data_IF_235946747635
#
_entry.id   IF_235946747635
#
_cell.length_a   1.000
_cell.length_b   1.000
_cell.length_c   1.000
_cell.angle_alpha   90.00
_cell.angle_beta   90.00
_cell.angle_gamma   90.00
#
_symmetry.space_group_name_H-M   'P 1'
#
loop_
_entity.id
_entity.type
_entity.pdbx_description
1 polymer ?
#
# COMPACT_ATOMS: atom_id res chain seq x y z
N UNK A 1 -23.94 20.48 -1.13
CA UNK A 1 -22.74 21.13 -1.88
C UNK A 1 -22.05 20.05 -2.52
N UNK A 2 -21.52 20.98 -3.41
CA UNK A 2 -20.29 20.01 -4.32
C UNK A 2 -19.01 20.14 -3.25
N UNK A 3 -17.85 18.83 -3.16
CA UNK A 3 -17.35 19.04 -1.73
C UNK A 3 -16.19 19.93 -2.75
N UNK A 4 -15.79 20.89 -1.82
CA UNK A 4 -14.61 21.54 -2.47
C UNK A 4 -12.97 20.68 -2.47
N UNK A 5 -12.49 20.12 -3.79
CA UNK A 5 -11.81 19.23 -3.52
C UNK A 5 -10.27 19.98 -2.97
N UNK A 6 -9.81 18.62 -2.55
CA UNK A 6 -8.29 19.11 -2.20
C UNK A 6 -6.92 19.22 -3.16
N UNK A 7 -7.05 20.11 -3.20
CA UNK A 7 -5.79 20.81 -4.15
C UNK A 7 -4.76 21.44 -3.77
N UNK A 8 -3.07 20.66 -4.01
CA UNK A 8 -1.82 21.03 -3.70
C UNK A 8 -1.61 22.56 -4.52
N UNK A 9 -0.59 23.20 -3.81
CA UNK A 9 -0.04 24.22 -4.59
C UNK A 9 0.84 23.80 -6.10
N UNK A 10 0.68 22.32 -6.70
CA UNK A 10 0.80 21.93 -8.04
C UNK A 10 -0.37 21.92 -8.84
N UNK A 11 -1.30 22.50 -8.43
CA UNK A 11 -2.39 21.84 -9.24
C UNK A 11 -2.94 20.90 -9.12
N UNK A 12 -2.58 19.45 -8.00
CA UNK A 12 -3.15 18.10 -8.24
C UNK A 12 -4.11 17.80 -7.05
N UNK A 13 -5.32 17.23 -7.72
CA UNK A 13 -6.38 16.63 -6.84
C UNK A 13 -6.28 15.46 -6.15
N UNK A 14 -5.93 15.48 -5.06
CA UNK A 14 -6.15 14.55 -3.89
C UNK A 14 -7.80 13.74 -3.80
N UNK A 15 -7.52 12.39 -4.09
CA UNK A 15 -8.51 11.99 -3.62
C UNK A 15 -8.12 10.39 -3.04
N UNK A 16 -7.54 10.04 -2.61
CA UNK A 16 -6.97 8.80 -2.11
C UNK A 16 -5.94 8.85 -1.06
N UNK A 17 -6.91 7.95 0.39
CA UNK A 17 -6.42 8.02 1.61
C UNK A 17 -5.79 6.96 1.56
N UNK A 18 -4.90 6.39 2.25
CA UNK A 18 -3.89 5.20 3.07
C UNK A 18 -4.06 5.45 4.27
N UNK A 19 -4.89 4.40 5.11
CA UNK A 19 -5.16 4.62 6.31
C UNK A 19 -4.08 3.28 6.99
N UNK A 20 -3.41 3.36 7.93
CA UNK A 20 -2.40 2.63 8.76
C UNK A 20 -3.10 2.42 10.18
N UNK A 21 -3.78 0.55 10.48
CA UNK A 21 -4.88 0.27 11.31
C UNK A 21 -3.97 0.01 12.95
N UNK A 22 -3.10 -0.26 12.63
CA UNK A 22 -1.64 -1.01 13.10
C UNK A 22 -0.34 -0.87 12.90
N UNK A 23 0.89 -0.99 13.48
CA UNK A 23 2.21 -0.76 13.38
C UNK A 23 2.60 -2.53 13.22
N UNK A 24 1.87 -3.34 14.53
CA UNK A 24 2.02 -4.44 14.50
C UNK A 24 1.61 -5.68 13.10
N UNK A 25 2.57 -6.36 13.24
CA UNK A 25 2.71 -7.13 12.07
C UNK A 25 3.24 -8.54 12.49
N UNK A 26 2.90 -9.59 11.47
CA UNK A 26 2.90 -11.43 11.93
C UNK A 26 4.02 -11.81 11.39
N UNK A 27 4.85 -10.95 10.48
CA UNK A 27 5.97 -11.39 9.54
C UNK A 27 6.83 -10.47 9.86
N UNK A 28 8.72 -10.39 9.02
CA UNK A 28 9.28 -9.95 9.37
C UNK A 28 10.10 -9.42 8.06
N UNK A 29 9.69 -9.02 7.33
CA UNK A 29 10.17 -9.04 5.71
C UNK A 29 11.57 -8.00 5.78
N UNK A 30 12.39 -7.97 5.36
CA UNK A 30 13.96 -7.65 6.26
C UNK A 30 14.37 -5.59 5.67
N UNK A 31 13.37 -6.13 4.96
CA UNK A 31 12.96 -4.36 3.88
C UNK A 31 12.15 -3.59 4.67
N UNK A 32 11.18 -4.13 5.84
CA UNK A 32 10.14 -3.68 6.29
C UNK A 32 10.44 -3.31 7.54
N UNK A 33 10.54 -4.34 8.35
CA UNK A 33 10.52 -4.57 9.71
C UNK A 33 12.36 -5.05 10.75
N UNK A 34 12.68 -4.95 11.60
CA UNK A 34 13.69 -5.54 12.03
C UNK A 34 13.18 -7.29 12.15
N UNK A 35 13.94 -7.96 12.97
CA UNK A 35 13.24 -9.49 13.13
C UNK A 35 13.55 -9.32 15.10
N UNK A 36 14.07 -8.33 15.18
CA UNK A 36 13.95 -8.06 17.07
C UNK A 36 13.77 -6.95 17.26
N UNK A 37 13.74 -6.69 18.91
CA UNK A 37 13.50 -5.26 19.10
C UNK A 37 12.93 -4.08 18.67
N UNK A 38 11.66 -4.74 17.96
CA UNK A 38 10.32 -3.55 17.76
C UNK A 38 9.82 -3.49 18.74
N UNK A 39 9.71 -1.83 18.65
CA UNK A 39 8.89 -1.46 20.02
C UNK A 39 7.92 -0.93 19.21
N UNK A 40 6.85 -1.43 19.74
CA UNK A 40 5.40 -1.61 18.83
C UNK A 40 4.78 -0.46 20.15
N UNK A 41 3.82 0.57 19.52
CA UNK A 41 3.28 1.51 20.19
C UNK A 41 2.37 0.98 21.17
N UNK A 42 1.71 1.98 21.95
CA UNK A 42 0.87 1.16 23.31
C UNK A 42 -0.57 1.26 22.55
N UNK A 43 -1.25 0.46 22.76
CA UNK A 43 -3.01 0.25 22.55
C UNK A 43 -3.43 1.30 22.54
N UNK A 44 -3.00 2.49 23.49
CA UNK A 44 -3.10 3.81 24.06
C UNK A 44 -3.26 4.76 22.81
N UNK A 45 -2.08 4.59 22.07
CA UNK A 45 -1.76 5.69 21.48
C UNK A 45 -1.98 5.60 19.91
N UNK A 46 -2.69 3.76 19.35
CA UNK A 46 -3.61 3.78 18.39
C UNK A 46 -4.78 4.12 17.89
N UNK A 47 -5.42 4.94 17.00
CA UNK A 47 -6.55 5.08 16.80
C UNK A 47 -7.57 4.37 16.79
N UNK A 48 -8.28 4.52 17.45
CA UNK A 48 -9.88 3.61 17.58
C UNK A 48 -10.51 3.49 16.25
N UNK A 49 -11.83 2.36 16.04
CA UNK A 49 -12.16 2.83 14.56
C UNK A 49 -13.01 3.73 14.64
N UNK A 50 -13.66 4.43 15.53
CA UNK A 50 -14.48 5.47 15.96
C UNK A 50 -13.62 6.75 15.20
N UNK A 51 -12.23 6.85 15.47
CA UNK A 51 -11.82 8.09 15.66
C UNK A 51 -11.25 7.97 14.01
N UNK A 52 -11.13 6.80 13.33
CA UNK A 52 -10.69 6.50 11.99
C UNK A 52 -11.76 6.83 11.23
N UNK A 53 -13.70 6.23 11.24
CA UNK A 53 -14.07 6.40 10.92
C UNK A 53 -14.99 7.94 10.57
N UNK A 54 -14.38 8.71 11.89
CA UNK A 54 -14.57 10.11 11.86
C UNK A 54 -14.28 10.99 10.86
N UNK A 55 -12.73 10.52 11.06
CA UNK A 55 -11.61 11.49 10.14
C UNK A 55 -12.04 10.77 8.54
N UNK A 56 -12.41 9.70 8.21
CA UNK A 56 -12.83 9.41 7.05
C UNK A 56 -13.84 10.30 6.26
N UNK A 57 -14.65 10.74 7.58
CA UNK A 57 -16.01 11.24 7.15
C UNK A 57 -15.84 12.65 6.53
N UNK A 58 -15.04 13.16 7.35
CA UNK A 58 -14.10 14.73 6.88
C UNK A 58 -13.37 14.98 5.76
N UNK A 59 -12.57 13.78 5.76
CA UNK A 59 -11.88 13.34 3.87
C UNK A 59 -13.26 13.40 3.47
N UNK A 60 -13.89 12.51 3.54
CA UNK A 60 -14.72 12.08 2.42
C UNK A 60 -15.28 13.52 1.76
N UNK A 61 -15.97 14.30 2.88
CA UNK A 61 -16.67 15.40 2.37
C UNK A 61 -15.54 16.23 1.85
N UNK A 62 -14.31 16.08 1.21
CA UNK A 62 -13.18 16.96 0.69
C UNK A 62 -12.87 16.60 -0.35
N UNK A 63 -13.74 15.40 -1.08
CA UNK A 63 -13.29 14.73 -2.03
C UNK A 63 -12.49 13.41 -2.08
N UNK A 64 -12.54 12.91 -0.75
CA UNK A 64 -11.61 11.04 -0.81
C UNK A 64 -12.48 10.64 -0.97
N UNK A 65 -12.28 9.68 -2.38
CA UNK A 65 -13.46 8.61 -3.12
C UNK A 65 -12.50 7.17 -2.74
N UNK A 66 -11.34 7.03 -2.46
CA UNK A 66 -10.33 6.06 -2.79
C UNK A 66 -9.91 5.87 -0.93
N UNK A 67 -9.92 4.83 -0.19
CA UNK A 67 -9.38 4.49 1.18
C UNK A 67 -8.60 2.96 0.55
N UNK A 68 -7.42 3.01 0.92
CA UNK A 68 -6.80 1.79 1.38
C UNK A 68 -6.11 1.29 2.96
N UNK A 69 -7.27 0.49 3.24
CA UNK A 69 -6.35 -0.36 4.62
C UNK A 69 -5.65 -0.63 4.95
N UNK A 70 -4.61 -0.90 5.31
CA UNK A 70 -3.44 -0.94 5.55
C UNK A 70 -2.50 -1.21 7.07
N UNK A 71 -1.42 -1.27 7.23
CA UNK A 71 -1.09 -0.72 8.81
C UNK A 71 0.57 -1.36 8.36
N UNK A 72 1.01 -1.95 9.14
CA UNK A 72 2.08 -3.39 9.83
C UNK A 72 1.62 -4.02 9.06
N UNK A 73 0.38 -4.95 9.66
CA UNK A 73 -0.18 -6.10 9.06
C UNK A 73 -2.15 -5.92 10.10
N UNK A 74 -2.63 -5.80 8.24
CA UNK A 74 -4.51 -5.23 9.03
C UNK A 74 -4.95 -6.30 10.03
N UNK A 75 -4.73 -7.21 9.02
CA UNK A 75 -5.42 -8.58 9.51
C UNK A 75 -4.96 -8.99 11.17
N UNK A 76 -3.92 -8.65 11.80
CA UNK A 76 -3.72 -8.77 12.97
C UNK A 76 -4.28 -7.87 14.24
N UNK A 77 -4.88 -6.91 13.30
CA UNK A 77 -5.97 -5.88 14.59
C UNK A 77 -7.31 -6.61 14.34
N UNK A 78 -7.64 -6.38 16.21
CA UNK A 78 -9.07 -7.55 15.64
C UNK A 78 -10.02 -6.80 15.63
N UNK A 79 -11.13 -7.51 15.01
CA UNK A 79 -12.58 -6.88 14.69
C UNK A 79 -12.29 -5.97 13.41
N UNK A 80 -11.83 -6.05 12.50
CA UNK A 80 -11.12 -5.21 11.41
C UNK A 80 -12.20 -5.39 10.74
N UNK A 81 -13.04 -6.65 10.18
CA UNK A 81 -14.16 -6.36 9.52
C UNK A 81 -15.29 -5.06 10.02
N UNK A 82 -15.48 -4.71 11.38
CA UNK A 82 -15.96 -3.68 11.64
C UNK A 82 -16.08 -2.21 11.32
N UNK A 83 -14.43 -2.44 11.07
CA UNK A 83 -13.74 -0.82 10.80
C UNK A 83 -13.97 -1.00 9.16
N UNK A 84 -14.25 -2.25 8.66
CA UNK A 84 -14.25 -2.04 7.05
C UNK A 84 -15.87 -1.72 6.30
N UNK A 85 -16.94 -2.33 7.77
CA UNK A 85 -17.83 -2.05 7.18
C UNK A 85 -18.87 -0.47 7.25
N UNK A 86 -18.23 0.26 8.52
CA UNK A 86 -18.06 1.21 8.89
C UNK A 86 -17.77 1.94 7.77
N UNK A 87 -16.17 1.92 6.88
CA UNK A 87 -15.56 2.72 6.10
C UNK A 87 -16.79 2.56 4.66
N UNK A 88 -16.84 1.07 4.89
CA UNK A 88 -18.11 1.35 3.08
C UNK A 88 -19.32 1.59 3.31
N UNK A 89 -19.77 1.90 4.47
CA UNK A 89 -21.10 3.06 4.74
C UNK A 89 -20.93 4.17 4.77
N UNK A 90 -19.78 4.85 4.42
CA UNK A 90 -19.47 5.85 4.45
C UNK A 90 -20.02 6.60 3.10
N UNK A 91 -20.67 7.96 2.80
CA UNK A 91 -21.48 8.46 1.94
C UNK A 91 -20.26 9.37 0.72
N UNK A 92 -19.78 8.67 -0.44
CA UNK A 92 -18.81 9.13 -1.31
C UNK A 92 -17.73 8.51 -1.27
N UNK A 93 -17.39 7.25 -0.62
CA UNK A 93 -16.45 6.03 -0.80
C UNK A 93 -16.79 5.34 -2.10
N UNK A 94 -15.91 5.53 -3.14
CA UNK A 94 -16.16 4.30 -4.14
C UNK A 94 -15.19 3.49 -4.26
N UNK A 95 -14.52 3.67 -3.85
CA UNK A 95 -12.68 2.60 -3.69
C UNK A 95 -13.00 2.21 -2.54
N UNK A 96 -12.78 1.17 -1.56
CA UNK A 96 -12.50 0.33 -0.73
C UNK A 96 -11.20 -1.14 -0.76
N UNK A 97 -9.94 -0.18 -0.27
CA UNK A 97 -8.99 -1.60 -0.72
C UNK A 97 -8.20 -2.26 0.51
N UNK A 98 -7.96 -3.35 0.93
CA UNK A 98 -7.01 -3.88 1.60
C UNK A 98 -5.47 -4.13 1.10
N UNK A 99 -4.52 -3.97 2.05
CA UNK A 99 -2.97 -4.16 1.48
C UNK A 99 -3.06 -5.31 3.08
N UNK A 100 -2.90 -6.29 2.26
CA UNK A 100 -2.19 -7.47 3.60
C UNK A 100 -0.86 -8.65 3.29
N UNK A 101 -0.23 -8.96 3.99
CA UNK A 101 0.51 -10.04 3.82
C UNK A 101 -0.03 -11.57 3.70
N UNK A 102 -0.91 -11.22 3.39
CA UNK A 102 -1.54 -12.94 2.82
C UNK A 102 -2.22 -13.82 4.37
N UNK A 103 -1.05 -13.57 5.10
CA UNK A 103 -1.16 -15.15 6.42
C UNK A 103 -1.86 -15.26 7.05
N UNK A 104 -3.30 -14.38 7.36
CA UNK A 104 -4.71 -15.12 7.86
C UNK A 104 -5.81 -14.59 7.00
N UNK A 105 -5.55 -14.14 5.88
CA UNK A 105 -7.03 -14.27 4.75
C UNK A 105 -7.61 -15.34 4.37
N UNK A 106 -7.38 -16.70 4.94
CA UNK A 106 -7.89 -17.55 4.52
C UNK A 106 -9.21 -17.72 5.50
N UNK A 107 -8.73 -17.22 7.18
CA UNK A 107 -9.71 -17.27 8.49
C UNK A 107 -10.53 -16.03 8.04
N UNK A 108 -9.53 -15.23 7.67
CA UNK A 108 -10.67 -13.70 7.98
C UNK A 108 -11.54 -13.50 6.18
N UNK A 109 -11.62 -14.00 5.16
CA UNK A 109 -11.90 -13.92 3.82
C UNK A 109 -13.33 -13.41 4.26
N UNK A 110 -14.14 -14.54 4.20
CA UNK A 110 -15.76 -14.48 4.54
C UNK A 110 -16.13 -13.30 5.21
N UNK A 111 -15.71 -12.82 6.70
CA UNK A 111 -16.14 -11.61 7.36
C UNK A 111 -16.11 -10.29 6.60
N UNK A 112 -14.50 -10.56 6.11
CA UNK A 112 -14.27 -9.03 5.30
C UNK A 112 -14.88 -8.93 4.07
N UNK A 113 -15.34 -9.90 3.34
CA UNK A 113 -16.11 -10.20 2.08
C UNK A 113 -17.94 -8.94 2.33
N UNK A 114 -18.33 -10.09 3.66
CA UNK A 114 -19.88 -9.52 4.32
C UNK A 114 -19.24 -8.50 4.82
N UNK A 115 -18.86 -7.76 5.07
CA UNK A 115 -18.27 -6.26 5.59
C UNK A 115 -18.20 -5.32 4.13
N UNK A 116 -18.04 -5.73 3.29
CA UNK A 116 -17.90 -4.87 2.17
C UNK A 116 -16.48 -4.75 1.44
N UNK A 117 -15.69 -5.65 1.85
CA UNK A 117 -14.70 -5.06 0.98
C UNK A 117 -14.42 -5.98 -0.04
N UNK A 118 -14.30 -5.28 -0.94
CA UNK A 118 -13.99 -6.64 -2.55
C UNK A 118 -13.04 -6.42 -3.61
N UNK A 119 -11.41 -5.35 -2.84
CA UNK A 119 -10.40 -5.23 -3.74
C UNK A 119 -9.07 -6.06 -2.25
N UNK A 120 -8.61 -6.94 -3.08
CA UNK A 120 -7.21 -7.03 -2.21
C UNK A 120 -5.94 -6.31 -3.15
N UNK A 121 -4.89 -6.20 -2.55
CA UNK A 121 -3.64 -6.51 -2.84
C UNK A 121 -2.74 -7.13 -1.42
N UNK A 122 -2.22 -8.19 -1.98
CA UNK A 122 -1.62 -9.41 -1.33
C UNK A 122 -0.26 -9.28 -1.54
N UNK A 123 0.56 -8.79 -0.61
CA UNK A 123 2.27 -8.81 -0.48
C UNK A 123 2.92 -10.43 -0.68
N UNK A 124 3.35 -10.88 -1.67
CA UNK A 124 4.10 -11.92 -1.91
C UNK A 124 5.19 -11.45 -3.10
N UNK A 125 6.85 -12.13 -2.46
CA UNK A 125 7.52 -11.83 -3.34
C UNK A 125 8.01 -13.32 -4.30
N UNK A 126 7.76 -14.05 -3.75
CA UNK A 126 8.57 -15.56 -3.91
C UNK A 126 7.32 -16.60 -3.77
N UNK A 127 7.18 -17.20 -4.96
CA UNK A 127 6.94 -18.52 -4.50
C UNK A 127 7.98 -19.83 -4.22
N UNK A 128 8.70 -19.50 -3.71
CA UNK A 128 9.97 -20.65 -3.10
C UNK A 128 9.68 -20.28 -1.95
N UNK A 129 9.43 -21.39 -1.07
CA UNK A 129 9.63 -21.44 0.51
C UNK A 129 11.08 -21.60 0.93
N UNK A 130 11.72 -21.52 0.77
CA UNK A 130 13.16 -21.32 1.60
C UNK A 130 13.13 -19.55 1.19
N UNK A 131 13.49 -18.91 0.21
CA UNK A 131 13.46 -17.82 -0.09
C UNK A 131 12.20 -17.03 0.71
N UNK A 132 11.08 -17.39 0.21
CA UNK A 132 9.87 -16.76 1.76
C UNK A 132 10.04 -16.75 3.27
N UNK A 133 10.93 -18.01 3.81
CA UNK A 133 11.12 -17.96 4.99
C UNK A 133 12.70 -16.34 5.22
N UNK A 134 13.40 -16.97 4.03
CA UNK A 134 14.46 -15.82 3.95
C UNK A 134 14.74 -14.53 4.36
N UNK A 135 13.33 -13.96 3.08
CA UNK A 135 12.70 -12.60 3.04
C UNK A 135 11.70 -12.50 4.40
N UNK A 136 10.88 -13.31 4.56
CA UNK A 136 9.72 -12.55 5.51
C UNK A 136 10.14 -13.46 7.15
N UNK A 137 11.08 -13.89 7.02
CA UNK A 137 11.41 -14.77 8.78
C UNK A 137 10.19 -15.95 9.33
N UNK A 138 9.61 -16.15 8.69
CA UNK A 138 8.22 -16.69 8.96
C UNK A 138 8.15 -18.09 7.59
N UNK A 139 7.55 -19.43 8.14
CA UNK A 139 7.16 -19.92 7.54
C UNK A 139 5.70 -20.36 6.98
N UNK A 140 5.49 -19.45 6.37
CA UNK A 140 3.86 -19.04 6.41
C UNK A 140 3.25 -18.99 4.54
N UNK A 141 4.50 -19.68 3.39
CA UNK A 141 3.96 -19.22 1.85
C UNK A 141 2.64 -20.05 1.59
N UNK A 142 2.26 -21.41 2.39
CA UNK A 142 1.24 -22.07 1.97
C UNK A 142 -0.30 -21.38 2.80
N UNK A 143 -0.14 -20.57 3.46
CA UNK A 143 -1.35 -20.10 4.34
C UNK A 143 -2.36 -18.62 3.45
N UNK A 144 -0.13 -17.84 2.71
CA UNK A 144 -0.73 -16.73 2.08
C UNK A 144 -1.62 -17.28 0.92
N UNK A 145 -0.85 -18.85 -0.20
CA UNK A 145 -1.39 -19.09 -1.07
C UNK A 145 -3.15 -19.59 -1.14
N UNK A 146 -3.08 -20.46 -0.25
CA UNK A 146 -4.56 -20.55 0.62
C UNK A 146 -5.56 -19.48 0.97
N UNK A 147 -4.73 -18.42 1.51
CA UNK A 147 -5.49 -17.05 1.63
C UNK A 147 -6.14 -16.59 0.01
N UNK A 148 -5.23 -16.36 -0.77
CA UNK A 148 -5.78 -16.09 -2.34
C UNK A 148 -6.57 -16.58 -3.13
N UNK A 149 -6.73 -18.13 -2.86
CA UNK A 149 -7.70 -18.62 -3.41
C UNK A 149 -8.95 -18.71 -2.99
N UNK A 150 -8.65 -18.85 -1.21
CA UNK A 150 -10.00 -18.37 -0.85
C UNK A 150 -10.53 -17.23 -1.02
N UNK A 151 -9.97 -16.26 -1.36
CA UNK A 151 -10.32 -14.78 -2.08
C UNK A 151 -11.18 -15.24 -3.28
N UNK A 152 -10.78 -15.61 -4.25
CA UNK A 152 -10.91 -16.05 -5.24
C UNK A 152 -12.05 -16.75 -5.64
N UNK A 153 -12.28 -17.76 -4.63
CA UNK A 153 -13.66 -18.53 -4.58
C UNK A 153 -15.02 -17.70 -4.09
N UNK A 154 -14.31 -16.25 -3.09
CA UNK A 154 -15.35 -15.58 -2.41
C UNK A 154 -15.86 -14.34 -3.21
N UNK A 155 -15.14 -14.77 -4.68
CA UNK A 155 -15.79 -13.20 -5.59
C UNK A 155 -15.08 -12.33 -5.72
N UNK A 156 -13.79 -11.85 -4.30
CA UNK A 156 -13.16 -10.62 -4.63
C UNK A 156 -12.41 -10.74 -5.79
N UNK A 157 -12.50 -9.30 -5.86
CA UNK A 157 -11.98 -8.83 -7.16
C UNK A 157 -12.02 -7.52 -7.53
N UNK A 158 -10.76 -6.52 -8.27
CA UNK A 158 -9.74 -7.21 -8.31
C UNK A 158 -8.75 -7.40 -7.12
N UNK A 159 -8.38 -8.91 -7.58
CA UNK A 159 -7.02 -8.83 -6.28
C UNK A 159 -5.67 -9.14 -7.06
N UNK A 160 -4.44 -8.30 -6.52
CA UNK A 160 -3.33 -8.03 -7.28
C UNK A 160 -2.58 -8.32 -6.01
N UNK A 161 -1.45 -9.04 -6.75
CA UNK A 161 0.09 -9.65 -5.93
C UNK A 161 1.18 -8.30 -6.17
N UNK A 162 1.49 -7.47 -5.08
CA UNK A 162 2.65 -7.06 -4.68
C UNK A 162 4.10 -7.41 -4.71
N UNK A 163 4.77 -7.63 -5.24
CA UNK A 163 5.91 -8.19 -4.78
C UNK A 163 7.45 -6.97 -5.22
N UNK A 164 8.06 -6.88 -3.75
CA UNK A 164 9.05 -5.79 -4.02
C UNK A 164 10.39 -6.63 -4.65
N UNK A 165 10.69 -5.87 -5.92
CA UNK A 165 11.99 -6.19 -6.60
C UNK A 165 13.65 -5.83 -6.06
N UNK A 166 14.14 -7.01 -5.55
CA UNK A 166 15.58 -6.49 -4.62
C UNK A 166 16.54 -7.45 -5.50
N UNK A 167 17.33 -6.52 -6.48
CA UNK A 167 18.58 -7.23 -7.22
C UNK A 167 19.46 -8.16 -6.18
N UNK A 168 19.43 -9.21 -6.86
CA UNK A 168 20.84 -10.42 -6.60
C UNK A 168 19.61 -11.31 -5.38
N UNK A 169 18.84 -10.61 -4.61
CA UNK A 169 17.50 -11.79 -4.05
C UNK A 169 16.21 -12.18 -4.56
N UNK A 170 15.42 -11.22 -5.01
CA UNK A 170 13.75 -11.31 -5.85
C UNK A 170 13.63 -11.39 -7.21
N UNK A 171 15.09 -11.26 -7.96
CA UNK A 171 15.00 -11.07 -9.06
C UNK A 171 14.48 -12.61 -9.86
N UNK A 172 15.17 -13.68 -9.57
CA UNK A 172 14.65 -14.55 -10.07
C UNK A 172 12.98 -15.22 -9.72
N UNK A 173 12.46 -14.51 -9.10
CA UNK A 173 11.07 -14.65 -8.49
C UNK A 173 10.11 -13.94 -9.77
N UNK A 174 10.80 -12.81 -10.41
CA UNK A 174 9.99 -12.63 -11.41
C UNK A 174 8.97 -12.82 -12.58
N UNK A 175 9.56 -14.53 -12.66
CA UNK A 175 9.18 -14.97 -14.17
C UNK A 175 8.14 -15.88 -13.09
N UNK A 176 8.37 -16.59 -12.33
CA UNK A 176 7.28 -17.47 -11.55
C UNK A 176 6.25 -16.81 -10.84
N UNK A 177 6.11 -15.53 -10.70
CA UNK A 177 5.23 -14.64 -10.52
C UNK A 177 4.59 -14.34 -11.00
N UNK A 178 5.33 -13.47 -12.31
CA UNK A 178 4.31 -12.89 -13.48
C UNK A 178 3.49 -14.60 -14.04
N UNK A 179 4.45 -15.49 -14.03
CA UNK A 179 3.45 -16.65 -14.91
C UNK A 179 2.06 -17.13 -13.77
N UNK A 180 2.41 -17.36 -12.31
CA UNK A 180 1.72 -17.36 -11.54
C UNK A 180 0.43 -16.23 -11.50
N UNK A 181 0.57 -15.39 -11.87
CA UNK A 181 -0.52 -14.03 -12.17
C UNK A 181 -0.94 -14.65 -13.45
N UNK A 182 -0.59 -14.69 -14.77
CA UNK A 182 -0.92 -15.46 -15.86
C UNK A 182 -2.66 -16.83 -15.56
N UNK A 183 -1.38 -17.59 -15.10
CA UNK A 183 -2.48 -18.94 -14.65
C UNK A 183 -3.66 -18.34 -14.14
N UNK A 184 -3.43 -17.68 -12.92
CA UNK A 184 -4.53 -17.15 -11.55
C UNK A 184 -5.87 -15.91 -12.46
N UNK A 185 -5.22 -15.72 -13.59
CA UNK A 185 -5.77 -14.63 -13.57
C UNK A 185 -5.73 -13.19 -12.31
N UNK A 186 -4.63 -13.08 -12.04
CA UNK A 186 -3.90 -12.24 -11.12
C UNK A 186 -3.06 -11.18 -11.82
N UNK A 187 -3.37 -9.68 -11.18
CA UNK A 187 -2.21 -8.76 -11.82
C UNK A 187 -1.05 -8.71 -10.79
N UNK A 188 0.10 -9.04 -11.07
CA UNK A 188 1.41 -9.21 -10.34
C UNK A 188 2.20 -7.46 -10.68
N UNK A 189 2.24 -7.17 -9.58
CA UNK A 189 2.80 -5.78 -9.09
C UNK A 189 3.77 -5.79 -8.46
N UNK A 190 5.26 -5.74 -9.94
CA UNK A 190 6.61 -5.63 -9.20
C UNK A 190 6.49 -3.68 -9.14
N UNK A 191 7.45 -3.84 -7.45
CA UNK A 191 7.97 -2.50 -6.80
C UNK A 191 9.37 -2.21 -6.21
N UNK A 192 9.84 -1.63 -7.05
CA UNK A 192 11.31 -1.05 -7.06
C UNK A 192 11.86 -0.96 -5.65
N UNK A 193 12.68 -1.38 -5.09
CA UNK A 193 12.71 -1.37 -3.64
C UNK A 193 13.52 0.14 -3.26
N UNK A 194 12.66 0.54 -1.94
CA UNK A 194 12.46 1.84 -1.79
C UNK A 194 13.49 2.21 -0.28
N UNK A 195 14.12 3.41 -0.01
CA UNK A 195 14.65 3.27 1.74
C UNK A 195 14.08 3.44 2.54
N UNK A 196 13.19 2.51 2.86
CA UNK A 196 11.85 2.74 4.12
C UNK A 196 12.38 1.34 5.11
N UNK A 197 13.64 0.85 4.63
CA UNK A 197 13.59 -0.05 5.76
C UNK A 197 14.13 0.15 7.40
N UNK A 198 14.13 0.18 7.88
CA UNK A 198 14.19 -0.13 9.83
C UNK A 198 15.47 -0.06 9.60
N UNK A 199 16.49 -0.91 9.03
CA UNK A 199 17.65 -0.98 9.20
C UNK A 199 18.80 -0.38 8.52
N UNK A 200 18.16 0.43 7.72
CA UNK A 200 19.19 1.31 6.35
C UNK A 200 19.68 0.10 5.59
N UNK A 201 19.08 -0.77 5.07
CA UNK A 201 20.14 -1.85 4.19
C UNK A 201 19.73 -1.63 3.06
N UNK A 202 19.03 -0.40 2.65
CA UNK A 202 18.83 -0.10 1.29
C UNK A 202 19.67 0.39 0.24
N UNK A 203 20.24 0.01 -0.55
CA UNK A 203 21.68 0.66 -1.74
C UNK A 203 20.87 0.54 -2.79
N UNK A 204 21.35 1.92 -3.86
CA UNK A 204 20.93 1.94 -5.20
C UNK A 204 20.96 0.61 -5.86
N UNK A 205 22.18 0.21 -5.83
CA UNK A 205 22.73 -1.10 -7.13
C UNK A 205 21.64 -2.34 -6.43
N UNK A 206 21.32 -2.73 -4.96
CA UNK A 206 20.02 -3.62 -4.85
C UNK A 206 18.67 -3.25 -5.70
N UNK A 207 18.59 -1.94 -6.20
CA UNK A 207 17.22 -1.90 -6.80
C UNK A 207 17.21 -2.53 -8.30
N UNK A 208 16.58 -3.17 -8.49
CA UNK A 208 15.87 -4.33 -9.86
C UNK A 208 15.09 -3.03 -10.60
N UNK A 209 15.56 -2.78 -11.64
CA UNK A 209 14.95 -1.49 -12.52
C UNK A 209 13.60 -1.96 -12.85
N UNK A 210 12.55 -1.57 -13.52
CA UNK A 210 11.40 -1.82 -14.12
C UNK A 210 11.79 -2.12 -15.59
N UNK A 211 12.48 -1.35 -16.46
CA UNK A 211 12.87 -2.08 -17.30
C UNK A 211 13.76 -3.11 -17.58
N UNK A 212 14.45 -2.98 -17.10
CA UNK A 212 15.28 -4.65 -16.72
C UNK A 212 14.05 -5.76 -16.67
N UNK A 213 13.21 -5.67 -16.13
CA UNK A 213 12.05 -6.77 -15.35
C UNK A 213 11.25 -6.51 -16.46
N UNK A 214 10.87 -5.80 -17.20
CA UNK A 214 10.06 -5.97 -18.73
C UNK A 214 10.58 -6.61 -20.01
N UNK A 215 12.12 -6.30 -19.95
CA UNK A 215 13.30 -6.93 -20.49
C UNK A 215 12.92 -8.38 -20.07
N UNK A 216 13.36 -8.40 -18.82
CA UNK A 216 13.23 -10.09 -18.63
C UNK A 216 11.88 -10.80 -19.05
N UNK A 217 11.07 -10.51 -18.47
CA UNK A 217 9.31 -10.76 -18.61
C UNK A 217 9.40 -11.01 -20.06
N UNK A 218 9.23 -10.01 -20.97
CA UNK A 218 9.49 -10.06 -22.59
C UNK A 218 10.37 -11.30 -23.18
N UNK A 219 11.06 -11.81 -22.58
CA UNK A 219 12.39 -12.97 -23.35
C UNK A 219 12.02 -13.84 -22.65
N UNK A 220 11.67 -14.10 -21.57
CA UNK A 220 11.05 -15.63 -20.90
C UNK A 220 9.98 -16.13 -21.23
N UNK A 221 8.89 -15.22 -21.38
CA UNK A 221 7.66 -15.20 -21.41
C UNK A 221 7.21 -14.71 -23.03
N UNK A 222 6.88 -13.85 -23.57
CA UNK A 222 6.63 -13.16 -24.27
C UNK A 222 6.38 -11.72 -24.76
N UNK A 223 6.65 -11.24 -25.36
CA UNK A 223 6.96 -9.53 -25.24
C UNK A 223 5.67 -8.89 -24.69
N UNK A 224 5.83 -7.61 -24.09
CA UNK A 224 5.04 -7.04 -23.09
C UNK A 224 4.78 -5.62 -23.93
N UNK A 225 3.20 -5.32 -23.93
CA UNK A 225 2.44 -4.39 -24.55
C UNK A 225 2.04 -3.44 -23.57
N UNK A 226 2.17 -1.96 -23.59
CA UNK A 226 1.60 -0.83 -22.71
C UNK A 226 0.07 -0.93 -22.77
N UNK A 227 0.05 -1.22 -21.59
CA UNK A 227 -1.87 -0.61 -21.09
C UNK A 227 -1.93 0.81 -21.21
N UNK A 228 -2.83 1.66 -21.98
CA UNK A 228 -3.01 3.15 -21.72
C UNK A 228 -3.42 3.13 -19.93
N UNK A 229 -2.97 3.56 -19.56
CA UNK A 229 -3.79 4.05 -18.01
C UNK A 229 -4.84 4.93 -17.86
N UNK A 230 -5.89 4.12 -17.64
CA UNK A 230 -6.95 4.96 -17.68
C UNK A 230 -7.49 6.24 -16.15
N UNK A 231 -6.54 6.21 -15.11
CA UNK A 231 -5.68 6.81 -14.22
C UNK A 231 -4.30 7.45 -14.27
N UNK A 232 -4.18 8.38 -14.85
CA UNK A 232 -2.79 8.69 -15.15
C UNK A 232 -2.09 9.31 -13.50
N UNK A 233 -2.64 8.95 -12.05
CA UNK A 233 -2.44 9.00 -11.18
C UNK A 233 -2.15 7.78 -10.43
N UNK A 234 -2.61 6.55 -10.90
CA UNK A 234 -2.32 5.23 -10.85
C UNK A 234 -0.77 5.15 -10.49
N UNK A 235 0.31 4.22 -9.66
CA UNK A 235 1.43 4.37 -9.19
C UNK A 235 1.79 3.08 -9.88
N UNK A 236 1.32 2.30 -10.48
CA UNK A 236 2.10 1.34 -11.73
C UNK A 236 1.63 1.43 -13.13
N UNK A 237 2.55 1.72 -14.14
CA UNK A 237 2.62 1.44 -15.15
C UNK A 237 1.92 -0.28 -15.68
N UNK A 238 0.79 -0.29 -16.67
CA UNK A 238 0.61 -1.85 -16.70
C UNK A 238 0.84 -1.85 -18.28
N UNK A 239 1.35 -3.42 -18.04
CA UNK A 239 1.33 -4.06 -19.49
C UNK A 239 0.47 -5.66 -19.56
N UNK A 240 0.20 -5.79 -21.00
CA UNK A 240 -0.39 -6.99 -21.22
C UNK A 240 0.57 -7.63 -22.12
N UNK A 241 0.88 -9.35 -21.62
CA UNK A 241 1.74 -10.51 -22.55
C UNK A 241 0.64 -10.23 -23.96
N UNK A 242 1.41 -10.26 -24.96
CA UNK A 242 0.95 -10.37 -26.27
C UNK A 242 0.37 -11.03 -27.19
N UNK A 243 0.51 -12.45 -26.10
CA UNK A 243 -0.15 -13.31 -26.31
C UNK A 243 -2.09 -13.33 -26.01
N UNK A 244 -2.19 -12.31 -25.41
CA UNK A 244 -3.32 -11.50 -24.89
C UNK A 244 -3.95 -12.32 -22.94
N UNK A 245 -3.12 -13.14 -22.54
CA UNK A 245 -3.11 -14.03 -21.56
C UNK A 245 -2.31 -13.10 -20.14
N UNK A 246 -3.09 -12.40 -19.26
CA UNK A 246 -2.79 -12.43 -18.24
C UNK A 246 -1.77 -10.38 -18.23
N UNK A 247 -1.83 -9.78 -17.09
CA UNK A 247 -1.46 -8.50 -16.94
C UNK A 247 -0.03 -8.24 -15.77
N UNK A 248 0.54 -7.44 -16.08
CA UNK A 248 1.99 -7.24 -15.06
C UNK A 248 2.04 -6.22 -14.78
N UNK A 249 1.72 -5.35 -13.69
CA UNK A 249 2.59 -3.75 -13.47
C UNK A 249 3.96 -3.74 -12.59
N UNK A 250 4.55 -2.60 -12.90
CA UNK A 250 5.47 -2.16 -12.46
C UNK A 250 5.62 -0.73 -11.66
N UNK A 251 5.88 -0.73 -10.34
CA UNK A 251 5.96 0.46 -9.61
C UNK A 251 7.12 1.05 -9.88
N UNK A 252 7.76 1.67 -10.38
CA UNK A 252 9.05 2.61 -10.52
C UNK A 252 9.40 3.16 -10.02
N UNK A 253 8.57 3.52 -8.74
CA UNK A 253 9.13 4.29 -7.36
C UNK A 253 10.78 4.86 -7.85
N UNK A 254 12.05 4.67 -7.84
CA UNK A 254 13.09 4.84 -8.15
C UNK A 254 13.28 5.42 -9.46
N UNK A 255 13.36 4.66 -11.12
CA UNK A 255 13.73 5.00 -11.66
C UNK A 255 13.04 6.02 -12.90
N UNK A 256 11.14 5.54 -12.67
CA UNK A 256 10.45 6.52 -13.27
C UNK A 256 9.25 7.51 -12.46
N UNK A 257 9.96 7.99 -11.50
CA UNK A 257 8.77 8.33 -9.85
C UNK A 257 7.37 8.58 -10.82
N UNK A 258 6.06 8.32 -10.01
CA UNK A 258 5.21 9.03 -10.19
C UNK A 258 4.66 9.93 -9.65
N UNK A 259 5.83 11.08 -9.35
CA UNK A 259 5.10 12.31 -8.38
C UNK A 259 4.61 13.21 -8.70
N UNK A 260 4.64 13.66 -9.82
CA UNK A 260 3.95 14.71 -10.67
C UNK A 260 2.16 14.36 -10.68
N UNK A 261 1.40 13.27 -10.87
CA UNK A 261 0.61 13.11 -10.42
C UNK A 261 -0.05 12.13 -9.74
N UNK A 262 0.19 12.01 -8.18
CA UNK A 262 -0.08 11.57 -7.02
C UNK A 262 -1.01 12.13 -6.09
N UNK A 263 -2.07 11.31 -6.09
CA UNK A 263 -3.32 11.89 -5.77
C UNK A 263 -3.07 11.40 -4.04
N UNK A 264 -2.03 10.67 -3.11
CA UNK A 264 -2.25 10.05 -2.02
C UNK A 264 -1.96 10.78 -0.66
N UNK A 265 -2.78 10.67 0.08
CA UNK A 265 -2.30 11.25 1.76
C UNK A 265 -2.22 9.90 2.73
N UNK A 266 -1.88 9.72 3.65
CA UNK A 266 -1.43 8.47 4.30
C UNK A 266 -2.02 9.18 5.92
N UNK A 267 -2.74 8.29 6.91
CA UNK A 267 -3.21 8.26 7.68
C UNK A 267 -2.24 7.56 8.97
N UNK A 268 -1.57 6.95 9.15
CA UNK A 268 -0.69 6.44 10.24
C UNK A 268 -1.69 5.86 11.61
N UNK A 269 -1.34 5.01 12.31
CA UNK A 269 -2.21 4.08 13.11
C UNK A 269 -2.20 4.91 14.31
N UNK A 270 -1.02 6.24 14.94
CA UNK A 270 -0.84 6.62 15.54
C UNK A 270 -1.67 8.42 15.32
N UNK A 271 -2.31 8.25 14.24
CA UNK A 271 -3.02 9.67 13.89
C UNK A 271 -2.44 10.23 13.41
N UNK A 272 -1.05 10.32 12.76
CA UNK A 272 -0.07 11.34 12.22
C UNK A 272 -0.67 11.52 10.58
N UNK A 273 -0.78 12.49 9.84
CA UNK A 273 -1.47 13.10 8.55
C UNK A 273 -0.05 13.26 7.72
N UNK A 274 0.34 12.08 6.77
CA UNK A 274 1.16 12.53 5.84
C UNK A 274 0.82 12.91 4.33
N UNK A 275 1.23 13.62 3.66
CA UNK A 275 1.28 14.07 2.38
C UNK A 275 1.76 13.28 1.69
N UNK A 276 3.39 12.76 1.96
CA UNK A 276 3.95 11.79 1.36
C UNK A 276 4.37 10.73 2.15
N UNK A 277 5.13 9.66 1.44
CA UNK A 277 5.63 8.62 1.44
C UNK A 277 6.97 8.83 2.58
N UNK A 278 7.13 9.66 1.85
CA UNK A 278 8.87 10.31 2.25
C UNK A 278 8.66 11.62 3.09
N UNK A 279 7.39 11.94 3.83
CA UNK A 279 7.20 13.11 4.35
C UNK A 279 8.38 13.14 5.65
N UNK A 280 8.77 13.95 5.68
CA UNK A 280 9.73 14.25 7.24
C UNK A 280 8.75 14.72 8.18
N UNK A 281 7.97 15.67 8.28
CA UNK A 281 6.78 16.61 8.75
C UNK A 281 5.72 15.59 8.45
N UNK A 282 5.10 15.92 9.84
CA UNK A 282 3.79 15.10 9.85
C UNK A 282 3.02 16.02 10.33
N UNK A 283 1.37 16.01 10.57
CA UNK A 283 0.08 16.60 11.50
C UNK A 283 -0.60 15.83 12.07
N UNK A 284 -0.56 16.18 13.41
CA UNK A 284 -1.20 15.37 14.28
C UNK A 284 -2.70 15.53 14.37
N UNK A 285 -2.93 14.51 13.99
CA UNK A 285 -4.87 14.82 14.01
C UNK A 285 -5.37 14.09 15.29
N UNK A 286 -5.00 13.12 16.18
CA UNK A 286 -5.29 12.27 16.86
C UNK A 286 -5.54 12.84 18.43
N UNK A 287 -4.65 14.01 18.32
CA UNK A 287 -5.10 15.19 19.45
C UNK A 287 -6.65 15.90 18.98
N UNK A 288 -6.79 16.20 17.63
CA UNK A 288 -7.79 16.93 17.62
C UNK A 288 -9.43 16.14 18.03
N UNK A 289 -8.89 14.94 17.25
CA UNK A 289 -10.20 13.73 17.62
C UNK A 289 -10.38 13.40 18.80
N UNK A 290 -9.45 13.47 19.95
CA UNK A 290 -9.28 12.71 21.05
C UNK A 290 -9.86 13.97 22.01
N UNK A 291 -9.53 15.35 21.77
CA UNK A 291 -10.51 17.11 22.44
C UNK A 291 -11.65 17.04 22.10
N UNK A 292 -12.15 16.13 20.86
CA UNK A 292 -13.44 16.71 20.41
C UNK A 292 -13.63 17.70 19.57
N UNK A 293 -12.89 18.42 19.37
CA UNK A 293 -12.17 19.70 18.37
C UNK A 293 -13.77 19.38 17.34
N UNK A 294 -13.98 20.78 16.64
CA UNK A 294 -15.13 20.41 15.26
C UNK A 294 -14.35 19.44 14.12
N UNK A 295 -15.14 19.51 13.50
CA UNK A 295 -14.93 19.13 11.81
C UNK A 295 -14.27 19.78 11.43
N UNK A 296 -14.34 21.26 11.08
CA UNK A 296 -13.57 21.89 10.39
C UNK A 296 -12.22 22.83 11.15
N UNK A 297 -11.97 22.22 12.30
CA UNK A 297 -10.73 21.69 13.11
C UNK A 297 -9.60 21.02 11.74
N UNK A 298 -10.28 19.81 11.64
CA UNK A 298 -9.76 17.98 11.32
C UNK A 298 -9.82 18.40 9.36
N UNK A 299 -10.51 19.62 9.05
CA UNK A 299 -10.77 20.08 7.51
C UNK A 299 -9.30 20.67 7.64
N UNK A 300 -9.39 21.98 8.41
CA UNK A 300 -8.14 22.84 8.02
C UNK A 300 -7.00 22.17 8.34
N UNK A 301 -6.44 21.17 8.61
CA UNK A 301 -4.96 20.14 8.82
C UNK A 301 -5.32 19.58 7.92
N UNK A 302 -5.89 18.15 7.71
CA UNK A 302 -6.26 18.20 5.87
C UNK A 302 -5.69 19.08 5.14
N UNK A 303 -5.95 20.07 4.81
CA UNK A 303 -5.98 21.29 3.64
C UNK A 303 -4.58 21.74 4.06
N UNK A 304 -4.19 21.88 5.21
CA UNK A 304 -2.57 22.98 5.44
C UNK A 304 -1.86 21.25 5.17
N UNK A 305 -1.96 20.03 5.41
CA UNK A 305 -1.12 18.69 5.40
C UNK A 305 -0.68 18.80 3.46
N UNK A 306 -2.54 18.74 2.60
CA UNK A 306 -2.03 18.57 1.33
C UNK A 306 -1.61 19.93 0.60
N UNK A 307 -1.45 21.18 1.07
CA UNK A 307 -0.55 22.41 1.04
C UNK A 307 1.09 22.33 1.08
N UNK A 308 1.60 21.44 1.56
CA UNK A 308 2.84 21.08 2.19
C UNK A 308 3.40 20.18 1.06
N UNK A 309 2.55 19.62 0.68
CA UNK A 309 3.00 18.26 -0.34
C UNK A 309 4.21 18.67 -1.37
N UNK A 310 4.79 17.63 -1.03
CA UNK A 310 6.32 18.20 -2.44
C UNK A 310 5.94 17.79 -3.78
N UNK A 311 6.64 18.35 -4.59
CA UNK A 311 6.49 18.07 -6.16
C UNK A 311 6.43 16.55 -6.15
N UNK A 312 8.13 15.89 -5.50
CA UNK A 312 8.43 14.17 -5.68
C UNK A 312 8.90 14.55 -4.50
N UNK A 313 9.34 12.96 -4.27
CA UNK A 313 10.64 12.87 -3.61
C UNK A 313 11.99 13.05 -4.22
N UNK A 314 13.16 13.25 -3.21
CA UNK A 314 14.14 13.31 -3.81
C UNK A 314 14.97 12.03 -3.72
N UNK A 315 14.39 11.00 -4.13
CA UNK A 315 15.42 9.82 -3.66
C UNK A 315 16.82 9.71 -4.88
N UNK A 316 16.82 10.55 -6.01
CA UNK A 316 17.75 10.59 -6.70
C UNK A 316 18.39 11.38 -6.63
N UNK A 317 18.52 12.51 -5.89
CA UNK A 317 19.11 13.53 -5.45
C UNK A 317 20.12 13.51 -4.44
N UNK A 318 21.22 13.67 -4.44
CA UNK A 318 22.06 14.39 -3.11
C UNK A 318 21.30 14.84 -2.45
N UNK A 319 20.29 15.60 -1.86
CA UNK A 319 19.49 15.98 -1.04
C UNK A 319 18.25 15.09 -0.63
N UNK A 320 18.37 14.13 -0.92
CA UNK A 320 17.62 12.91 -0.13
C UNK A 320 17.95 12.77 1.51
N UNK A 321 16.89 12.74 2.17
CA UNK A 321 16.95 12.47 3.47
C UNK A 321 15.38 11.64 3.61
N UNK A 322 16.20 10.04 4.01
CA UNK A 322 15.17 9.05 4.38
C UNK A 322 13.85 9.54 5.56
N UNK A 323 12.45 9.46 5.57
CA UNK A 323 11.79 9.63 6.36
C UNK A 323 12.42 8.85 8.19
N UNK A 324 12.10 9.69 8.77
CA UNK A 324 12.28 8.88 10.45
C UNK A 324 12.30 7.78 10.56
N UNK A 325 10.59 7.39 10.23
CA UNK A 325 9.93 6.18 10.42
C UNK A 325 10.23 5.05 9.18
N UNK A 326 10.62 3.81 9.52
CA UNK A 326 10.17 2.83 8.42
C UNK A 326 8.83 2.83 8.07
N UNK A 327 8.89 1.89 6.97
CA UNK A 327 7.68 1.47 6.26
C UNK A 327 6.45 0.76 7.01
N UNK A 328 6.47 0.20 8.22
CA UNK A 328 5.64 -0.04 8.50
C UNK A 328 4.62 0.51 10.19
N UNK A 329 5.29 1.35 10.64
CA UNK A 329 4.85 2.29 10.99
C UNK A 329 4.20 3.22 10.18
N UNK A 330 4.69 3.70 8.91
CA UNK A 330 3.94 4.43 8.11
C UNK A 330 2.47 3.90 7.70
N UNK A 331 2.87 2.92 7.56
CA UNK A 331 1.43 2.07 6.70
C UNK A 331 1.60 1.87 4.93
N UNK A 332 1.98 0.32 4.74
CA UNK A 332 2.81 0.14 3.15
C UNK A 332 1.42 -0.01 2.28
#
# INVERSE_FOLDING_TARGET
MTPSPLIDTFGRTHNNLRISVTDRCNIRCFYCMPENDVHFLDRREILSFEEIERFVRVAAGLGIDKLRVTGGEPLVRKDLPLLIEKLAAIPGIRDLALTTNGVLLCEQARSLYDAGLRRLNVHLDTLDRARFLEITRRDDLDKVLAGIERCQELGFGPIKINAVAVKGLTERDVVPLARFGRERGIEVRFIEFMPLDAQALWDRSRVLLADDMVALLSREICPLEDIPDPDPRAPATEYRFSDGIGRVGFIASVSHPFCLNCNRLRLTSDGMLRYCLFAIEEADVKTLLRNGAPDAEIEKVIRGNVREKWIGHEINSAKFVPPPRPMYSIGG
#
